data_IF_117648817952
#
_entry.id   IF_117648817952
#
_cell.length_a   1.000
_cell.length_b   1.000
_cell.length_c   1.000
_cell.angle_alpha   90.00
_cell.angle_beta   90.00
_cell.angle_gamma   90.00
#
_symmetry.space_group_name_H-M   'P 1'
#
loop_
_entity.id
_entity.type
_entity.pdbx_description
1 polymer ?
#
# COMPACT_ATOMS: atom_id res chain seq x y z
N UNK A 1 4.08 7.72 2.77
CA UNK A 1 3.98 7.24 1.33
C UNK A 1 2.35 7.18 0.94
N UNK A 2 1.35 7.68 0.16
CA UNK A 2 0.35 7.24 0.01
C UNK A 2 -0.15 6.93 -1.76
N UNK A 3 -0.58 5.72 -1.68
CA UNK A 3 -0.52 5.00 -3.03
C UNK A 3 -2.21 4.77 -3.08
N UNK A 4 -2.58 5.21 -4.74
CA UNK A 4 -3.95 5.43 -5.09
C UNK A 4 -3.98 4.87 -7.02
N UNK A 5 -4.77 4.74 -6.85
CA UNK A 5 -5.12 4.23 -8.34
C UNK A 5 -4.68 2.84 -8.09
N UNK A 6 -4.02 2.33 -9.23
CA UNK A 6 -3.84 1.27 -9.88
C UNK A 6 -1.99 0.86 -8.65
N UNK A 7 -1.47 2.66 -8.25
CA UNK A 7 -0.76 2.27 -7.06
C UNK A 7 -0.64 1.26 -6.07
N UNK A 8 -2.15 1.06 -5.81
CA UNK A 8 -2.02 0.01 -4.62
C UNK A 8 -1.50 -1.19 -4.82
N UNK A 9 -1.54 -1.57 -5.89
CA UNK A 9 -1.11 -3.16 -6.30
C UNK A 9 0.92 -2.78 -5.86
N UNK A 10 1.59 -2.25 -5.47
CA UNK A 10 2.90 -1.80 -5.02
C UNK A 10 2.61 -2.52 -3.25
N UNK A 11 1.61 -2.76 -2.77
CA UNK A 11 1.19 -3.40 -1.82
C UNK A 11 0.88 -4.91 -1.75
N UNK A 12 0.78 -5.44 -2.80
CA UNK A 12 0.93 -6.47 -3.05
C UNK A 12 0.98 -7.57 -2.52
N UNK A 13 1.00 -8.78 -1.04
CA UNK A 13 2.11 -9.62 -1.16
C UNK A 13 2.43 -10.81 -1.65
N UNK A 14 1.78 -11.30 -2.66
CA UNK A 14 1.88 -11.93 -3.93
C UNK A 14 2.74 -11.57 -5.57
N UNK A 15 3.08 -10.64 -5.31
CA UNK A 15 4.08 -10.07 -6.71
C UNK A 15 5.43 -10.99 -6.23
N UNK A 16 5.71 -11.50 -7.79
CA UNK A 16 7.04 -12.17 -8.05
C UNK A 16 7.42 -11.25 -9.27
N UNK A 17 9.01 -10.48 -8.72
CA UNK A 17 10.14 -9.79 -9.65
C UNK A 17 10.20 -10.97 -10.85
N UNK A 18 10.56 -10.62 -11.81
CA UNK A 18 11.36 -11.35 -13.01
C UNK A 18 12.77 -11.68 -12.12
N UNK A 19 12.94 -13.06 -12.78
CA UNK A 19 14.21 -13.92 -12.22
C UNK A 19 15.67 -12.77 -12.53
N UNK A 20 16.47 -12.59 -11.47
CA UNK A 20 17.38 -12.11 -11.34
C UNK A 20 17.43 -10.08 -10.98
N UNK A 21 15.71 -9.84 -11.16
CA UNK A 21 15.15 -8.77 -10.69
C UNK A 21 15.25 -8.48 -8.73
N UNK A 22 15.76 -7.38 -8.34
CA UNK A 22 15.23 -6.87 -7.03
C UNK A 22 13.43 -6.54 -7.08
N UNK A 23 13.04 -7.30 -5.84
CA UNK A 23 11.51 -7.55 -5.97
C UNK A 23 11.29 -6.20 -5.34
N UNK A 24 10.54 -5.33 -6.29
CA UNK A 24 10.11 -4.00 -5.91
C UNK A 24 9.16 -3.91 -4.51
N UNK A 25 8.24 -4.72 -3.98
CA UNK A 25 8.01 -4.71 -2.47
C UNK A 25 9.13 -4.86 -1.01
N UNK A 26 10.30 -5.51 -1.58
CA UNK A 26 10.85 -5.84 -0.56
C UNK A 26 11.82 -4.22 -0.33
N UNK A 27 11.97 -3.25 -1.82
CA UNK A 27 12.53 -2.74 -1.85
C UNK A 27 11.63 -1.45 -0.68
N UNK A 28 10.49 -1.17 -0.94
CA UNK A 28 9.44 -0.73 -0.17
C UNK A 28 9.26 -0.65 0.97
N UNK A 29 9.46 -2.35 1.63
CA UNK A 29 10.06 -2.21 2.99
C UNK A 29 11.15 -1.83 3.42
N UNK A 30 12.14 -2.18 2.90
CA UNK A 30 13.45 -1.67 3.41
C UNK A 30 13.11 -0.13 3.40
N UNK A 31 12.42 0.48 2.54
CA UNK A 31 12.62 1.96 2.46
C UNK A 31 11.62 2.85 3.68
N UNK A 32 10.67 1.91 4.14
CA UNK A 32 9.85 2.08 5.09
C UNK A 32 10.86 1.65 6.43
N UNK A 33 11.75 0.65 6.56
CA UNK A 33 12.17 0.74 7.87
C UNK A 33 13.38 1.79 7.75
N UNK A 34 14.15 2.20 6.76
CA UNK A 34 15.45 3.02 6.48
C UNK A 34 14.59 4.65 7.45
N UNK A 35 13.64 4.72 6.95
CA UNK A 35 12.83 6.45 6.96
C UNK A 35 11.71 6.47 7.65
N UNK A 36 11.64 5.17 8.30
CA UNK A 36 10.44 5.21 9.62
C UNK A 36 8.80 5.71 8.90
N UNK A 37 8.54 5.58 7.52
CA UNK A 37 7.70 6.07 6.95
C UNK A 37 6.78 5.42 6.27
N UNK A 38 5.76 5.60 6.61
CA UNK A 38 3.90 4.91 6.75
C UNK A 38 4.16 4.62 5.28
N UNK A 39 3.65 3.36 4.99
CA UNK A 39 3.37 2.74 3.65
C UNK A 39 1.59 2.81 3.27
N UNK A 40 0.80 3.71 2.97
CA UNK A 40 -0.09 3.65 3.21
C UNK A 40 -1.14 3.50 1.35
N UNK A 41 -2.08 2.32 1.38
CA UNK A 41 -2.85 2.29 0.02
C UNK A 41 -4.33 2.69 0.54
N UNK A 42 -4.99 3.61 -0.70
CA UNK A 42 -6.37 3.64 -0.17
C UNK A 42 -7.39 2.70 -0.31
N UNK A 43 -7.92 2.73 0.82
CA UNK A 43 -8.54 1.37 1.21
C UNK A 43 -9.64 1.21 0.07
N UNK A 44 -10.61 2.30 -0.23
CA UNK A 44 -11.29 2.16 -1.49
C UNK A 44 -10.84 1.75 -2.87
N UNK A 45 -9.35 1.85 -2.84
CA UNK A 45 -9.00 1.45 -4.59
C UNK A 45 -8.07 -0.13 -4.26
N UNK A 46 -7.60 -0.17 -2.96
CA UNK A 46 -7.59 -2.02 -2.61
C UNK A 46 -8.66 -2.69 -2.95
N UNK A 47 -9.46 -2.39 -1.92
CA UNK A 47 -10.79 -3.49 -2.09
C UNK A 47 -11.10 -3.81 -3.90
N UNK A 48 -11.30 -2.79 -4.46
CA UNK A 48 -11.61 -2.73 -5.68
C UNK A 48 -11.20 -3.65 -6.19
N UNK A 49 -10.08 -3.82 -6.19
CA UNK A 49 -8.59 -4.33 -6.81
C UNK A 49 -8.37 -5.57 -6.28
N UNK A 50 -8.56 -5.76 -5.23
CA UNK A 50 -8.69 -7.64 -4.27
C UNK A 50 -7.07 -7.07 -3.86
N UNK A 51 -6.77 -5.72 -2.92
CA UNK A 51 -5.68 -5.95 -2.40
C UNK A 51 -6.17 -5.18 -1.20
N UNK A 52 -6.58 -6.14 -0.26
CA UNK A 52 -6.84 -6.70 1.21
C UNK A 52 -5.90 -6.65 2.36
N UNK A 53 -5.92 -6.16 3.74
CA UNK A 53 -5.84 -6.73 4.80
C UNK A 53 -6.79 -8.05 5.08
N UNK A 54 -6.60 -8.49 6.38
CA UNK A 54 -6.91 -9.76 7.37
C UNK A 54 -8.09 -8.95 7.76
N UNK A 55 -8.22 -7.81 7.76
CA UNK A 55 -9.55 -7.35 8.23
C UNK A 55 -11.00 -7.08 7.25
N UNK A 56 -10.46 -6.46 6.50
CA UNK A 56 -11.24 -6.42 5.35
C UNK A 56 -11.27 -7.85 3.83
N UNK A 57 -10.84 -8.79 4.39
CA UNK A 57 -10.99 -10.34 3.44
C UNK A 57 -11.70 -10.68 4.34
N UNK A 58 -11.95 -10.40 5.30
CA UNK A 58 -12.75 -11.36 6.38
C UNK A 58 -14.20 -10.58 6.36
N UNK A 59 -14.49 -9.54 6.59
CA UNK A 59 -15.54 -8.46 6.22
C UNK A 59 -16.07 -8.84 4.49
N UNK A 60 -15.44 -8.74 3.36
CA UNK A 60 -15.89 -9.19 2.22
C UNK A 60 -16.45 -10.69 2.07
N UNK A 61 -15.98 -11.41 2.79
CA UNK A 61 -15.57 -13.19 2.54
C UNK A 61 -14.41 -13.25 1.22
N UNK A 62 -13.48 -12.82 1.05
CA UNK A 62 -12.62 -12.78 -0.10
C UNK A 62 -11.55 -13.25 0.09
N UNK A 63 -11.41 -14.32 1.32
CA UNK A 63 -10.45 -15.67 1.51
C UNK A 63 -9.46 -15.03 2.53
N UNK A 64 -8.10 -15.49 1.81
CA UNK A 64 -6.79 -14.57 2.62
C UNK A 64 -6.82 -13.43 2.17
N UNK A 65 -5.87 -11.90 3.03
CA UNK A 65 -5.44 -11.21 2.70
C UNK A 65 -4.54 -11.25 1.54
N UNK A 66 -4.24 -9.98 0.98
CA UNK A 66 -3.22 -10.08 -0.27
C UNK A 66 -2.12 -9.05 -0.17
N UNK A 67 -2.52 -8.01 1.04
CA UNK A 67 -1.90 -7.13 1.45
C UNK A 67 -0.48 -7.23 2.01
N UNK A 68 0.75 -6.96 1.49
CA UNK A 68 1.85 -6.85 2.47
C UNK A 68 1.87 -6.14 3.90
N UNK A 69 2.47 -6.72 4.91
CA UNK A 69 2.47 -6.28 6.20
C UNK A 69 2.88 -5.19 6.61
N UNK A 70 4.08 -4.37 5.50
CA UNK A 70 4.55 -3.32 5.51
C UNK A 70 3.87 -2.17 5.10
N UNK A 71 2.17 -2.91 4.43
CA UNK A 71 1.46 -1.81 3.76
C UNK A 71 0.43 -1.73 4.87
N UNK A 72 -0.39 -0.52 5.05
CA UNK A 72 -2.12 -0.51 5.59
C UNK A 72 -2.90 0.00 5.16
N UNK A 73 -4.19 -0.37 4.89
CA UNK A 73 -5.32 0.18 4.41
C UNK A 73 -5.61 1.90 5.04
N UNK A 74 -5.63 3.03 4.20
CA UNK A 74 -5.99 4.09 4.54
C UNK A 74 -7.11 4.60 3.63
N UNK A 75 -7.74 5.63 4.72
CA UNK A 75 -8.91 6.31 4.10
C UNK A 75 -7.83 7.92 3.15
N UNK A 76 -9.19 8.36 2.28
CA UNK A 76 -8.44 9.46 1.72
C UNK A 76 -8.36 10.52 2.94
N UNK A 77 -9.29 10.46 4.41
CA UNK A 77 -9.03 11.50 5.18
C UNK A 77 -7.40 11.86 5.30
N UNK A 78 -6.68 10.30 5.64
CA UNK A 78 -5.28 10.64 6.34
C UNK A 78 -4.31 11.39 4.76
N UNK A 79 -5.11 11.17 3.85
CA UNK A 79 -4.28 11.70 2.55
C UNK A 79 -4.32 13.41 2.62
N UNK A 80 -5.88 13.43 2.84
CA UNK A 80 -5.62 14.91 3.06
C UNK A 80 -5.19 15.92 3.92
N UNK A 81 -5.23 15.23 5.10
CA UNK A 81 -4.42 15.58 6.28
C UNK A 81 -2.70 15.79 6.06
N UNK A 82 -2.10 14.70 5.34
CA UNK A 82 -0.92 14.51 4.91
C UNK A 82 -0.80 15.63 3.71
N UNK A 83 -1.57 16.04 2.44
CA UNK A 83 -1.14 17.24 1.79
C UNK A 83 -1.39 18.19 2.61
N UNK A 84 -2.55 18.66 3.67
CA UNK A 84 -2.69 19.70 4.10
C UNK A 84 -1.09 20.14 5.29
N UNK A 85 -0.58 19.09 5.55
CA UNK A 85 0.66 19.05 6.72
C UNK A 85 1.59 19.19 5.93
N UNK A 86 2.17 19.09 5.03
CA UNK A 86 3.44 18.91 3.45
C UNK A 86 3.48 20.13 3.36
N UNK A 87 5.34 20.69 3.05
CA UNK A 87 5.33 21.60 2.44
C UNK A 87 5.20 21.63 0.86
N UNK A 88 5.36 20.15 0.56
CA UNK A 88 5.59 19.56 -0.79
C UNK A 88 5.25 18.68 -1.33
N UNK A 89 4.56 18.53 -2.11
CA UNK A 89 3.50 16.83 -2.77
C UNK A 89 4.11 16.86 -4.03
N UNK A 90 4.44 15.24 -3.98
CA UNK A 90 5.21 14.81 -5.33
C UNK A 90 4.84 13.50 -5.89
N UNK A 91 3.95 13.47 -6.78
CA UNK A 91 3.30 12.53 -7.43
C UNK A 91 4.02 12.15 -8.97
N UNK A 92 3.48 10.69 -9.09
CA UNK A 92 4.20 9.69 -10.05
C UNK A 92 2.91 9.30 -10.59
#
# INVERSE_FOLDING_TARGET
MFFYGDGVYAGLASQQPPQGQESALQLWRQLKEDLDTPLQACIANSLRRGVTDCREAKRYNLGEATLADCFELCGLGEMAEALNDSDRVIQF
#
